data_IF_114232531889
#
_entry.id   IF_114232531889
#
_cell.length_a   1.000
_cell.length_b   1.000
_cell.length_c   1.000
_cell.angle_alpha   90.00
_cell.angle_beta   90.00
_cell.angle_gamma   90.00
#
_symmetry.space_group_name_H-M   'P 1'
#
loop_
_entity.id
_entity.type
_entity.pdbx_description
1 polymer ?
#
# COMPACT_ATOMS: atom_id res chain seq x y z
N UNK A 1 -4.47 25.81 -13.74
CA UNK A 1 -5.52 24.61 -12.99
C UNK A 1 -5.25 25.00 -11.25
N UNK A 2 -6.58 25.43 -10.64
CA UNK A 2 -6.04 25.29 -9.20
C UNK A 2 -5.81 23.81 -8.66
N UNK A 3 -5.82 23.55 -7.16
CA UNK A 3 -5.18 22.45 -6.66
C UNK A 3 -6.50 21.35 -6.77
N UNK A 4 -7.69 22.08 -6.62
CA UNK A 4 -9.20 21.33 -6.58
C UNK A 4 -9.31 21.14 -8.02
N UNK A 5 -8.81 21.55 -8.76
CA UNK A 5 -9.52 21.35 -10.40
C UNK A 5 -8.63 20.76 -10.99
N UNK A 6 -7.24 20.61 -10.43
CA UNK A 6 -6.35 19.54 -10.54
C UNK A 6 -6.56 17.84 -10.23
N UNK A 7 -7.22 18.09 -8.24
CA UNK A 7 -7.37 16.86 -8.09
C UNK A 7 -8.59 15.83 -8.98
N UNK A 8 -9.67 16.32 -9.49
CA UNK A 8 -11.19 16.27 -10.30
C UNK A 8 -10.69 16.04 -11.47
N UNK A 9 -9.37 16.13 -12.31
CA UNK A 9 -9.06 16.26 -13.71
C UNK A 9 -8.53 14.86 -13.27
N UNK A 10 -7.91 14.62 -12.45
CA UNK A 10 -7.01 12.92 -11.77
C UNK A 10 -7.76 12.13 -11.74
N UNK A 11 -8.93 12.40 -10.63
CA UNK A 11 -9.72 11.27 -10.57
C UNK A 11 -10.58 10.92 -11.34
N UNK A 12 -11.10 11.68 -12.86
CA UNK A 12 -11.72 11.41 -13.99
C UNK A 12 -10.83 10.76 -14.73
N UNK A 13 -9.37 10.96 -15.19
CA UNK A 13 -8.94 10.81 -15.66
C UNK A 13 -8.28 9.06 -15.25
N UNK A 14 -8.39 8.56 -14.25
CA UNK A 14 -7.21 7.52 -13.64
C UNK A 14 -8.87 6.80 -13.33
N UNK A 15 -9.72 6.90 -13.13
CA UNK A 15 -10.96 6.21 -13.03
C UNK A 15 -11.47 6.01 -14.78
N UNK A 16 -11.24 6.07 -15.71
CA UNK A 16 -11.23 5.95 -16.69
C UNK A 16 -10.41 4.97 -17.21
N UNK A 17 -9.00 5.30 -17.04
CA UNK A 17 -7.80 4.94 -17.28
C UNK A 17 -8.22 3.24 -16.87
N UNK A 18 -8.46 3.31 -15.37
CA UNK A 18 -8.48 2.10 -15.03
C UNK A 18 -9.33 1.33 -14.40
N UNK A 19 -10.68 1.28 -14.66
CA UNK A 19 -11.99 0.85 -14.04
C UNK A 19 -11.95 -0.17 -13.43
N UNK A 20 -10.96 -0.71 -13.19
CA UNK A 20 -11.08 -2.22 -12.41
C UNK A 20 -9.61 -1.71 -11.66
N UNK A 21 -9.99 -1.88 -9.72
CA UNK A 21 -8.37 -1.90 -9.34
C UNK A 21 -8.12 -3.27 -8.45
N UNK A 22 -7.82 -4.26 -9.00
CA UNK A 22 -7.38 -5.72 -8.55
C UNK A 22 -6.26 -5.32 -7.16
N UNK A 23 -6.59 -6.13 -6.52
CA UNK A 23 -5.75 -6.03 -5.41
C UNK A 23 -4.33 -6.79 -5.75
N UNK A 24 -3.22 -6.33 -5.83
CA UNK A 24 -1.99 -6.94 -6.45
C UNK A 24 -1.55 -8.25 -5.73
N UNK A 25 -1.96 -8.41 -4.30
CA UNK A 25 -1.52 -9.31 -3.50
C UNK A 25 -2.26 -10.68 -3.34
N UNK A 26 -2.20 -11.59 -3.37
CA UNK A 26 -2.88 -12.71 -3.53
C UNK A 26 -3.17 -13.51 -1.92
N UNK A 27 -4.45 -13.52 -2.04
CA UNK A 27 -4.67 -13.75 -0.38
C UNK A 27 -6.28 -14.46 -0.53
N UNK A 28 -7.04 -14.80 0.53
CA UNK A 28 -8.65 -15.60 0.49
C UNK A 28 -9.15 -14.76 1.49
N UNK A 29 -8.80 -14.33 2.87
CA UNK A 29 -8.98 -13.58 3.71
C UNK A 29 -8.39 -12.57 4.46
N UNK A 30 -8.91 -11.48 5.39
CA UNK A 30 -8.27 -11.08 6.02
C UNK A 30 -6.35 -11.19 6.76
N UNK A 31 -6.42 -12.33 7.09
CA UNK A 31 -5.19 -12.43 7.33
C UNK A 31 -4.44 -12.88 6.47
N UNK A 32 -4.88 -13.69 5.68
CA UNK A 32 -3.69 -14.04 4.62
C UNK A 32 -3.30 -12.66 4.05
N UNK A 33 -4.37 -11.70 3.71
CA UNK A 33 -3.65 -10.25 3.43
C UNK A 33 -2.56 -9.27 4.16
N UNK A 34 -3.30 -9.76 5.28
CA UNK A 34 -1.85 -9.12 6.83
C UNK A 34 -1.05 -9.60 6.31
N UNK A 35 -0.89 -10.57 6.20
CA UNK A 35 0.35 -11.17 6.38
C UNK A 35 1.00 -11.01 4.86
N UNK A 36 0.46 -10.67 4.15
CA UNK A 36 1.00 -10.36 2.73
C UNK A 36 1.00 -9.36 2.39
N UNK A 37 0.49 -8.26 3.15
CA UNK A 37 1.33 -6.68 2.53
C UNK A 37 2.39 -6.42 4.02
N UNK A 38 2.19 -7.40 4.81
CA UNK A 38 4.05 -7.17 6.01
C UNK A 38 4.95 -7.61 4.93
N UNK A 39 4.62 -8.77 4.53
CA UNK A 39 5.57 -9.03 3.44
C UNK A 39 6.27 -8.16 1.96
N UNK A 40 5.57 -7.64 1.76
CA UNK A 40 5.44 -6.39 0.34
C UNK A 40 6.40 -5.46 0.75
N UNK A 41 6.69 -4.83 2.39
CA UNK A 41 7.88 -3.95 2.72
C UNK A 41 8.82 -4.44 2.02
N UNK A 42 9.82 -3.61 1.14
CA UNK A 42 10.60 -3.99 0.80
C UNK A 42 10.69 -4.82 -0.07
N UNK A 43 9.61 -5.27 -0.59
CA UNK A 43 9.58 -6.62 -1.87
C UNK A 43 8.56 -6.40 -2.86
N UNK A 44 8.60 -6.81 -4.01
CA UNK A 44 7.58 -6.57 -5.24
C UNK A 44 6.67 -7.41 -4.72
N UNK A 45 5.04 -7.11 -5.48
CA UNK A 45 3.99 -7.95 -4.97
C UNK A 45 4.34 -9.50 -5.74
N UNK A 46 5.07 -9.13 -7.16
CA UNK A 46 5.53 -10.83 -7.46
C UNK A 46 6.01 -11.16 -6.74
N UNK A 47 6.73 -11.01 -6.40
CA UNK A 47 8.03 -12.28 -5.56
C UNK A 47 6.95 -12.66 -4.20
N UNK A 48 5.80 -11.48 -3.69
CA UNK A 48 5.06 -11.93 -2.59
C UNK A 48 4.32 -12.88 -2.90
N UNK A 49 3.82 -12.89 -4.05
CA UNK A 49 2.66 -14.30 -4.30
C UNK A 49 3.11 -15.07 -4.97
N UNK A 50 4.71 -15.24 -5.31
CA UNK A 50 5.36 -16.66 -5.40
C UNK A 50 6.03 -17.12 -3.91
N UNK A 51 5.64 -16.75 -2.87
CA UNK A 51 6.23 -17.16 -1.66
C UNK A 51 4.87 -17.12 -0.66
N UNK A 52 4.06 -16.48 -0.92
CA UNK A 52 3.09 -16.99 0.09
C UNK A 52 2.21 -18.40 -0.04
N UNK A 53 1.96 -19.10 -1.40
CA UNK A 53 1.63 -20.10 -1.32
C UNK A 53 2.53 -21.24 -0.80
N UNK A 54 3.72 -20.99 -0.69
CA UNK A 54 4.42 -21.97 0.51
C UNK A 54 4.14 -21.90 1.96
N UNK A 55 3.98 -20.73 2.43
CA UNK A 55 3.94 -20.11 3.75
C UNK A 55 2.35 -20.76 3.90
N UNK A 56 1.38 -20.34 3.12
CA UNK A 56 0.11 -20.87 3.84
C UNK A 56 -0.52 -22.32 3.18
N UNK A 57 0.61 -22.78 2.59
CA UNK A 57 0.05 -24.36 2.31
C UNK A 57 0.62 -25.25 3.67
N UNK A 58 1.74 -24.21 4.51
CA UNK A 58 1.73 -24.60 6.01
C UNK A 58 1.03 -24.24 6.95
N UNK A 59 0.46 -22.79 6.89
CA UNK A 59 0.07 -21.99 7.89
C UNK A 59 -0.45 -21.00 7.44
N UNK A 60 -2.28 -21.13 7.18
CA UNK A 60 -2.68 -20.06 6.74
C UNK A 60 -3.56 -19.26 7.10
N UNK A 61 -3.54 -19.47 8.67
CA UNK A 61 -4.59 -19.05 9.34
C UNK A 61 -3.84 -18.49 10.78
N UNK A 62 -4.22 -17.64 11.95
CA UNK A 62 -3.50 -17.56 13.29
C UNK A 62 -3.00 -18.58 13.79
N UNK A 63 -4.12 -19.49 14.27
CA UNK A 63 -4.16 -20.41 15.39
C UNK A 63 -3.01 -21.50 14.51
N UNK A 64 -2.34 -22.05 13.24
CA UNK A 64 -1.82 -22.81 13.06
C UNK A 64 -0.22 -21.92 12.61
N UNK A 65 -0.07 -20.57 12.27
CA UNK A 65 0.83 -19.91 12.14
C UNK A 65 1.72 -19.56 13.54
N UNK A 66 0.90 -19.63 14.56
CA UNK A 66 1.61 -19.08 15.94
C UNK A 66 2.41 -20.47 16.49
N UNK A 67 1.75 -21.62 15.56
CA UNK A 67 2.95 -23.14 16.49
C UNK A 67 3.85 -23.24 15.18
N UNK A 68 4.07 -22.98 14.71
CA UNK A 68 4.98 -22.70 13.53
C UNK A 68 6.39 -21.88 14.66
N UNK A 69 7.68 -22.70 14.38
CA UNK A 69 8.89 -21.73 14.85
C UNK A 69 9.17 -20.50 13.88
N UNK A 70 9.59 -19.23 14.42
CA UNK A 70 9.97 -18.13 13.65
C UNK A 70 10.66 -18.45 12.83
N UNK A 71 12.01 -19.90 12.90
CA UNK A 71 12.91 -20.42 12.08
C UNK A 71 12.25 -20.89 10.71
N UNK A 72 11.37 -21.59 11.00
CA UNK A 72 10.49 -22.04 9.70
C UNK A 72 9.60 -20.87 8.70
N UNK A 73 9.47 -20.29 9.37
CA UNK A 73 8.40 -18.95 9.08
C UNK A 73 9.60 -18.06 8.34
N UNK A 74 11.05 -17.47 8.53
CA UNK A 74 12.03 -17.30 8.01
C UNK A 74 12.72 -17.87 6.87
N UNK A 75 13.16 -19.25 6.91
CA UNK A 75 13.25 -19.74 5.74
C UNK A 75 12.55 -19.72 4.59
N UNK A 76 11.03 -20.00 4.84
CA UNK A 76 10.44 -19.59 3.99
C UNK A 76 10.09 -18.29 3.25
N UNK A 77 9.95 -17.56 3.72
CA UNK A 77 9.97 -15.50 3.23
C UNK A 77 11.21 -15.00 3.42
N UNK A 78 12.42 -16.04 3.01
CA UNK A 78 13.64 -15.39 3.04
C UNK A 78 13.70 -14.89 1.95
N UNK A 79 13.07 -15.21 0.57
CA UNK A 79 13.33 -14.44 -0.79
C UNK A 79 12.98 -13.11 -0.76
N UNK A 80 11.46 -12.96 0.19
CA UNK A 80 10.86 -11.76 0.01
C UNK A 80 11.81 -10.25 1.19
N UNK A 81 13.14 -10.68 1.45
CA UNK A 81 14.37 -9.88 2.36
C UNK A 81 13.64 -9.89 3.39
N UNK A 82 14.49 -9.36 4.43
CA UNK A 82 14.35 -8.72 6.16
C UNK A 82 13.70 -9.98 6.59
N UNK A 83 14.07 -11.50 6.23
CA UNK A 83 13.43 -12.62 7.23
C UNK A 83 13.57 -12.42 8.22
N UNK A 84 14.17 -12.29 9.22
CA UNK A 84 14.54 -12.16 10.66
C UNK A 84 13.16 -10.85 11.24
N UNK A 85 13.19 -10.33 10.33
CA UNK A 85 12.07 -9.11 11.01
C UNK A 85 10.77 -9.69 11.11
N UNK A 86 10.36 -9.95 9.92
CA UNK A 86 8.95 -10.32 9.09
C UNK A 86 8.19 -11.76 9.49
N UNK A 87 9.74 -12.49 9.76
CA UNK A 87 8.98 -13.73 10.60
C UNK A 87 8.78 -13.27 12.07
N UNK A 88 9.70 -12.69 12.66
CA UNK A 88 9.38 -12.29 14.22
C UNK A 88 7.88 -11.53 14.45
N UNK A 89 7.43 -10.48 13.23
CA UNK A 89 6.07 -9.60 13.08
C UNK A 89 5.07 -10.42 13.02
N UNK A 90 5.10 -11.51 11.61
CA UNK A 90 4.72 -12.50 11.64
C UNK A 90 3.96 -13.32 12.72
N UNK A 91 5.08 -13.73 13.47
CA UNK A 91 4.93 -15.13 14.06
C UNK A 91 4.22 -14.32 15.64
N UNK A 92 4.78 -13.19 15.95
CA UNK A 92 4.18 -12.55 17.15
C UNK A 92 2.85 -12.11 16.86
N UNK A 93 2.67 -11.04 15.61
CA UNK A 93 0.91 -10.83 15.44
C UNK A 93 -0.10 -12.33 15.52
N UNK A 94 0.46 -13.32 15.02
CA UNK A 94 -0.24 -14.16 14.94
C UNK A 94 -0.44 -14.88 16.55
N UNK A 95 0.05 -14.86 17.33
CA UNK A 95 -0.10 -14.99 18.67
C UNK A 95 -1.16 -14.40 19.21
N UNK A 96 -0.73 -12.88 19.18
CA UNK A 96 -1.38 -11.73 19.77
C UNK A 96 -3.50 -12.33 19.07
N UNK A 97 -3.28 -12.49 17.87
CA UNK A 97 -4.80 -12.85 16.96
C UNK A 97 -5.26 -13.76 17.41
N UNK A 98 -4.40 -14.95 18.22
CA UNK A 98 -5.09 -15.91 18.64
C UNK A 98 -5.90 -15.15 20.34
N UNK A 99 -4.88 -15.50 21.17
CA UNK A 99 -5.20 -14.71 22.76
C UNK A 99 -5.83 -13.58 22.63
N UNK A 100 -6.24 -12.54 22.11
CA UNK A 100 -7.09 -12.11 22.04
C UNK A 100 -7.90 -11.31 21.02
N UNK A 101 -8.10 -11.82 19.81
CA UNK A 101 -9.17 -11.51 18.91
C UNK A 101 -9.38 -12.63 18.82
N UNK A 102 -9.70 -13.79 19.50
CA UNK A 102 -9.91 -15.15 19.26
C UNK A 102 -9.57 -15.18 17.26
N UNK A 103 -8.09 -15.43 17.03
CA UNK A 103 -7.56 -15.57 15.86
C UNK A 103 -8.26 -14.42 14.66
N UNK A 104 -9.10 -13.66 15.36
CA UNK A 104 -9.42 -12.74 14.15
C UNK A 104 -8.86 -11.13 13.94
N UNK A 105 -8.86 -10.85 13.01
CA UNK A 105 -8.36 -9.77 12.23
C UNK A 105 -9.42 -8.27 12.75
N UNK A 106 -8.57 -7.86 13.40
CA UNK A 106 -9.53 -6.45 14.28
C UNK A 106 -9.47 -5.07 13.17
N UNK A 107 -11.16 -4.83 12.86
CA UNK A 107 -11.09 -4.14 12.27
C UNK A 107 -11.17 -2.60 12.54
N UNK A 108 -10.32 -2.16 13.46
CA UNK A 108 -9.70 -0.99 13.91
C UNK A 108 -8.52 -0.14 13.52
N UNK A 109 -8.14 0.84 13.04
CA UNK A 109 -6.97 1.29 12.50
C UNK A 109 -5.64 0.69 14.10
N UNK A 110 -6.53 1.31 14.92
CA UNK A 110 -5.01 1.63 15.96
C UNK A 110 -4.99 0.09 16.50
N UNK A 111 -6.04 -0.92 16.74
CA UNK A 111 -5.80 -2.45 16.74
C UNK A 111 -4.77 -2.70 16.06
N UNK A 112 -4.80 -2.66 14.64
CA UNK A 112 -4.20 -3.07 13.39
C UNK A 112 -2.51 -2.42 13.56
N UNK A 113 -2.76 -1.21 14.03
CA UNK A 113 -1.12 -0.54 14.24
C UNK A 113 -0.41 -1.10 15.72
N UNK A 114 -1.54 -1.26 16.57
CA UNK A 114 -0.71 -2.14 17.54
C UNK A 114 -0.18 -3.50 17.44
N UNK A 115 -0.47 -4.33 16.31
CA UNK A 115 0.62 -5.43 16.35
C UNK A 115 1.88 -5.45 15.42
N UNK A 116 2.72 -6.43 16.24
CA UNK A 116 4.26 -6.26 15.67
C UNK A 116 4.78 -6.27 14.09
N UNK A 117 4.98 -5.57 13.63
CA UNK A 117 5.60 -5.51 12.35
C UNK A 117 4.45 -4.66 11.57
N UNK A 118 2.99 -4.23 12.34
CA UNK A 118 2.15 -3.24 11.43
C UNK A 118 1.99 -2.15 11.46
N UNK A 119 2.69 -1.34 10.87
CA UNK A 119 2.63 0.17 10.59
C UNK A 119 1.42 0.83 10.06
N UNK A 120 1.37 2.18 10.06
CA UNK A 120 0.02 2.40 9.51
C UNK A 120 -0.31 2.43 8.18
N UNK A 121 0.77 2.09 7.10
CA UNK A 121 0.54 2.10 5.60
C UNK A 121 -0.23 0.42 5.67
N UNK A 122 0.45 -0.44 6.29
CA UNK A 122 0.07 -1.66 6.38
C UNK A 122 -0.92 -1.83 6.66
N UNK A 123 -1.78 -1.12 8.02
CA UNK A 123 -2.67 -1.54 8.51
C UNK A 123 -4.06 -0.39 7.99
N UNK A 124 -3.46 0.73 7.20
CA UNK A 124 -4.35 1.05 6.26
C UNK A 124 -4.62 0.51 4.54
N UNK A 125 -3.76 -0.49 4.22
CA UNK A 125 -3.52 -1.18 3.12
C UNK A 125 -5.16 -2.25 3.24
N UNK A 126 -4.73 -2.95 4.96
CA UNK A 126 -5.49 -3.42 5.20
C UNK A 126 -7.39 -3.82 5.79
N UNK A 127 -7.26 -2.10 6.40
CA UNK A 127 -8.74 -1.67 6.22
C UNK A 127 -9.83 -1.11 5.04
N UNK A 128 -8.69 -0.95 4.40
CA UNK A 128 -8.90 -0.40 2.83
C UNK A 128 -9.41 -1.76 2.12
N UNK A 129 -8.76 -2.96 2.06
CA UNK A 129 -8.90 -3.67 1.17
C UNK A 129 -9.45 -4.78 2.09
N UNK A 130 -9.13 -5.34 2.99
CA UNK A 130 -9.87 -6.57 3.61
C UNK A 130 -11.49 -6.41 3.95
N UNK A 131 -11.86 -5.12 4.60
CA UNK A 131 -12.97 -4.44 5.44
C UNK A 131 -13.24 -3.51 4.09
N UNK A 132 -13.04 -2.78 3.36
CA UNK A 132 -13.33 -2.10 2.59
C UNK A 132 -13.50 -0.55 3.24
N UNK A 133 -13.21 -0.20 4.58
CA UNK A 133 -13.29 1.16 5.06
C UNK A 133 -12.48 1.91 4.15
N UNK A 134 -12.87 2.95 4.18
CA UNK A 134 -11.89 4.39 3.50
C UNK A 134 -10.99 4.21 3.93
N UNK A 135 -10.01 3.97 3.45
CA UNK A 135 -8.35 4.81 3.81
C UNK A 135 -7.40 4.95 2.42
N UNK A 136 -6.61 6.03 2.76
CA UNK A 136 -5.91 6.43 1.81
C UNK A 136 -4.50 5.85 2.10
N UNK A 137 -3.48 5.02 2.08
CA UNK A 137 -2.77 4.32 2.00
C UNK A 137 -1.30 5.09 1.03
N UNK A 138 -0.59 5.96 1.60
CA UNK A 138 0.33 6.70 1.16
C UNK A 138 1.60 5.81 0.95
N UNK A 139 1.57 5.37 -0.46
CA UNK A 139 2.98 4.90 -0.17
C UNK A 139 4.25 5.66 -1.21
N UNK A 140 5.30 5.01 -1.84
CA UNK A 140 6.81 5.72 -2.09
C UNK A 140 5.69 6.39 -3.60
N UNK A 141 4.95 5.93 -4.63
CA UNK A 141 4.43 5.95 -5.80
C UNK A 141 3.74 7.00 -5.24
N UNK A 142 2.26 7.39 -4.47
CA UNK A 142 1.30 8.00 -3.81
C UNK A 142 2.24 9.05 -3.93
N UNK A 143 3.59 9.38 -2.79
CA UNK A 143 3.97 10.46 -2.50
C UNK A 143 4.77 11.34 -3.22
N UNK A 144 5.19 10.20 -4.48
CA UNK A 144 5.99 10.96 -5.63
C UNK A 144 5.01 11.86 -6.46
N UNK A 145 4.00 10.93 -6.69
CA UNK A 145 2.87 11.73 -7.96
C UNK A 145 2.30 12.73 -7.84
N UNK A 146 1.79 12.68 -5.57
CA UNK A 146 1.32 14.04 -5.63
C UNK A 146 1.99 15.16 -5.21
N UNK A 147 3.39 15.31 -5.35
CA UNK A 147 4.22 16.19 -5.63
C UNK A 147 4.37 16.38 -6.79
N UNK A 148 4.56 15.47 -7.76
CA UNK A 148 4.57 16.02 -9.75
C UNK A 148 2.81 16.81 -9.99
N UNK A 149 2.36 16.40 -9.58
CA UNK A 149 0.71 17.02 -9.71
C UNK A 149 0.43 18.11 -8.71
N UNK A 150 1.31 18.74 -8.07
CA UNK A 150 1.15 19.59 -7.32
C UNK A 150 -0.04 19.70 -6.43
N UNK A 151 -0.46 18.12 -5.41
CA UNK A 151 -1.62 18.41 -4.59
C UNK A 151 -1.29 18.15 -3.03
N UNK A 152 0.46 18.42 -3.01
CA UNK A 152 0.90 18.39 -1.78
C UNK A 152 2.08 19.26 -1.88
N UNK A 153 2.45 19.28 -0.55
CA UNK A 153 3.58 19.91 -0.82
C UNK A 153 4.96 18.82 -0.31
N UNK A 154 4.71 18.03 0.39
CA UNK A 154 5.21 16.38 0.38
C UNK A 154 6.27 16.94 1.64
N UNK A 155 5.79 17.53 2.54
CA UNK A 155 6.93 17.44 3.86
C UNK A 155 7.11 16.26 4.23
N UNK A 156 6.31 15.78 4.01
CA UNK A 156 6.16 14.20 4.75
C UNK A 156 5.00 13.20 4.39
N UNK A 157 4.60 11.95 4.42
CA UNK A 157 3.82 10.96 3.94
C UNK A 157 2.33 11.31 4.42
N UNK A 158 2.77 11.56 6.01
CA UNK A 158 1.44 11.69 6.95
C UNK A 158 1.10 13.16 5.91
N UNK A 159 1.54 14.04 6.00
CA UNK A 159 0.83 15.34 5.16
C UNK A 159 0.56 15.40 3.73
N UNK A 160 1.21 14.22 2.87
CA UNK A 160 0.76 14.20 1.58
C UNK A 160 -0.72 13.43 1.77
N UNK A 161 -1.02 11.95 2.57
CA UNK A 161 -2.05 11.84 3.44
C UNK A 161 -3.34 12.40 3.40
N UNK A 162 -3.22 13.42 4.13
CA UNK A 162 -3.69 14.42 4.82
C UNK A 162 -4.19 15.62 3.39
N UNK A 163 -3.77 15.68 2.80
CA UNK A 163 -3.73 16.49 1.70
C UNK A 163 -4.84 16.07 0.38
N UNK A 164 -3.92 14.78 0.07
CA UNK A 164 -5.24 14.08 -0.73
C UNK A 164 -6.62 13.73 -0.19
N UNK A 165 -6.81 13.28 1.08
CA UNK A 165 -7.88 13.05 1.69
C UNK A 165 -8.63 13.90 1.67
N UNK A 166 -8.57 15.73 1.95
CA UNK A 166 -9.00 16.64 1.92
C UNK A 166 -9.35 17.15 0.23
N UNK A 167 -8.75 16.17 -0.59
CA UNK A 167 -9.05 16.99 -2.19
C UNK A 167 -9.72 15.80 -2.66
N UNK A 168 -9.93 14.30 -2.62
CA UNK A 168 -10.90 13.32 -3.16
C UNK A 168 -11.88 13.23 -2.04
N UNK A 169 -13.18 13.04 -2.48
CA UNK A 169 -14.36 12.37 -1.36
C UNK A 169 -13.75 11.05 -1.50
N UNK A 170 -14.42 10.28 -0.13
CA UNK A 170 -13.95 9.45 0.80
C UNK A 170 -14.35 7.94 -0.15
N UNK A 171 -14.96 8.24 -0.28
CA UNK A 171 -16.05 6.73 -1.43
C UNK A 171 -14.42 6.65 -2.72
N UNK A 172 -13.91 7.61 -3.34
CA UNK A 172 -13.03 7.31 -3.82
C UNK A 172 -11.89 6.74 -3.37
N UNK A 173 -11.41 6.75 -2.22
CA UNK A 173 -10.00 6.82 -1.80
C UNK A 173 -9.55 5.44 -1.76
N UNK A 174 -10.26 3.95 -1.87
CA UNK A 174 -10.09 2.77 -1.81
C UNK A 174 -9.34 2.51 -3.17
N UNK A 175 -10.00 3.10 -4.18
CA UNK A 175 -9.83 2.55 -5.27
C UNK A 175 -8.50 3.87 -6.07
N UNK A 176 -8.54 4.89 -5.77
CA UNK A 176 -8.18 5.73 -6.41
C UNK A 176 -6.56 5.90 -5.75
N UNK A 177 -6.40 5.03 -4.68
CA UNK A 177 -5.16 4.87 -4.08
C UNK A 177 -4.30 3.76 -5.06
N UNK A 178 -4.84 2.31 -5.73
CA UNK A 178 -4.64 1.67 -6.16
C UNK A 178 -4.16 1.92 -7.49
N UNK A 179 -5.30 2.91 -8.50
CA UNK A 179 -5.23 3.40 -9.84
C UNK A 179 -4.02 4.62 -9.59
N UNK A 180 -3.45 5.56 -8.33
CA UNK A 180 -2.38 6.30 -8.65
C UNK A 180 -1.03 5.26 -8.65
N UNK A 181 -0.98 4.14 -8.17
CA UNK A 181 0.08 2.91 -7.70
C UNK A 181 0.22 2.76 -9.28
N UNK A 182 -0.51 1.69 -9.93
CA UNK A 182 -0.62 1.44 -11.08
C UNK A 182 -0.34 2.44 -12.26
N UNK A 183 -0.44 3.94 -11.97
CA UNK A 183 -0.43 4.88 -12.97
C UNK A 183 1.23 5.05 -12.62
N UNK A 184 1.53 5.02 -11.28
CA UNK A 184 2.93 5.48 -11.01
C UNK A 184 4.23 4.51 -11.89
N UNK A 185 3.66 3.25 -11.46
CA UNK A 185 4.60 1.90 -12.06
C UNK A 185 4.26 2.32 -13.48
N UNK A 186 3.46 2.39 -14.44
CA UNK A 186 3.33 2.13 -15.86
C UNK A 186 3.53 3.44 -16.65
N UNK A 187 3.42 4.70 -15.92
CA UNK A 187 3.81 5.81 -16.73
C UNK A 187 4.41 6.86 -16.29
N UNK A 188 4.34 7.14 -14.47
CA UNK A 188 5.04 7.99 -13.95
C UNK A 188 6.03 7.46 -13.30
N UNK A 189 6.73 6.53 -13.56
CA UNK A 189 8.11 6.19 -13.03
C UNK A 189 9.39 6.79 -12.55
N UNK A 190 9.53 6.57 -11.75
CA UNK A 190 10.63 7.25 -10.91
C UNK A 190 12.10 8.34 -11.62
N UNK A 191 12.04 7.52 -12.44
CA UNK A 191 13.54 8.04 -13.34
C UNK A 191 13.15 8.39 -14.52
N UNK A 192 12.19 7.76 -15.27
CA UNK A 192 11.73 7.96 -16.51
C UNK A 192 10.80 9.58 -16.81
N UNK A 193 9.94 9.80 -16.16
CA UNK A 193 8.91 10.83 -15.99
C UNK A 193 9.44 11.93 -15.66
N UNK A 194 10.02 12.03 -14.28
CA UNK A 194 10.10 13.15 -13.97
C UNK A 194 9.66 14.29 -13.64
N UNK A 195 8.00 14.28 -13.78
CA UNK A 195 6.99 15.07 -14.20
C UNK A 195 7.30 15.72 -15.57
N UNK A 196 7.31 15.39 -16.33
CA UNK A 196 7.70 16.15 -17.69
C UNK A 196 7.02 14.98 -18.65
N UNK A 197 6.82 13.71 -19.15
CA UNK A 197 6.84 13.53 -19.78
C UNK A 197 5.31 12.41 -20.07
N UNK A 198 5.01 11.96 -19.15
CA UNK A 198 3.67 11.40 -18.92
C UNK A 198 2.27 12.28 -19.15
N UNK A 199 1.43 11.77 -19.59
CA UNK A 199 0.21 12.39 -20.11
C UNK A 199 -0.33 13.32 -18.93
N UNK A 200 -0.36 12.69 -17.61
CA UNK A 200 -1.11 13.70 -16.84
C UNK A 200 -0.18 14.73 -16.10
N UNK A 201 1.44 14.51 -16.40
CA UNK A 201 2.46 15.60 -15.98
C UNK A 201 2.03 16.99 -17.08
N UNK A 202 2.49 16.50 -18.01
CA UNK A 202 1.91 17.02 -19.25
C UNK A 202 0.88 17.95 -19.36
N UNK A 203 -0.39 17.61 -19.32
CA UNK A 203 -1.80 18.03 -19.18
C UNK A 203 -1.76 19.09 -18.18
N UNK A 204 -1.58 18.49 -16.61
CA UNK A 204 -1.52 19.25 -15.51
C UNK A 204 -0.50 20.63 -15.21
N UNK A 205 0.70 20.33 -16.71
CA UNK A 205 1.68 21.18 -16.71
C UNK A 205 2.12 21.10 -17.49
N UNK A 206 1.54 22.13 -18.69
CA UNK A 206 2.33 21.83 -20.05
C UNK A 206 3.38 22.80 -20.47
N UNK A 207 3.66 23.61 -19.78
CA UNK A 207 4.76 25.02 -19.62
C UNK A 207 6.17 24.28 -18.88
N UNK A 208 6.00 23.09 -18.26
CA UNK A 208 7.25 22.58 -17.23
C UNK A 208 8.41 22.13 -17.78
N UNK A 209 9.12 23.29 -18.06
CA UNK A 209 10.53 22.55 -18.76
C UNK A 209 11.70 21.96 -18.30
N UNK A 210 11.63 21.67 -16.07
CA UNK A 210 12.65 21.18 -15.75
C UNK A 210 11.59 20.19 -14.88
N UNK A 211 12.94 18.69 -14.89
CA UNK A 211 12.14 17.82 -13.48
C UNK A 211 11.80 18.70 -12.15
N UNK A 212 10.44 17.58 -11.81
CA UNK A 212 9.88 18.52 -10.68
C UNK A 212 10.68 17.28 -9.71
N UNK A 213 11.57 17.68 -8.82
CA UNK A 213 11.97 17.42 -7.34
C UNK A 213 11.31 17.01 -6.70
N UNK A 214 11.27 15.66 -6.24
CA UNK A 214 10.10 15.16 -5.32
C UNK A 214 11.28 14.51 -4.10
N UNK A 215 10.45 15.57 -2.44
CA UNK A 215 11.16 14.62 -1.69
C UNK A 215 10.88 13.20 -1.54
N UNK A 216 11.79 12.37 -0.26
CA UNK A 216 11.44 11.14 -0.55
C UNK A 216 10.26 10.84 0.76
N UNK A 217 9.24 9.96 1.38
CA UNK A 217 8.80 9.09 1.76
C UNK A 217 9.42 8.96 3.17
#
# INVERSE_FOLDING_TARGET
MTKKERAAYIDEYLNEKYPETPIPLDHKDPYTLLVAVLLSAQCTDIRVNQITPKLFAKADNPFTMSQLSQEIIADIIRPCGLAPMKSKGIFNLSKILVKEYNGEVPKQLELLEALPGVGHKTASVVMSQAFGVPAFPVDTHIHRLAQRWGLTSGKNVQTTERDLKRLFPEERWNELHLQIIFYGREFCTARACQGLTCELCRTLYPNRKHPKKTKKS
#
